data_IF_319393570424
#
_entry.id   IF_319393570424
#
_cell.length_a   1.000
_cell.length_b   1.000
_cell.length_c   1.000
_cell.angle_alpha   90.00
_cell.angle_beta   90.00
_cell.angle_gamma   90.00
#
_symmetry.space_group_name_H-M   'P 1'
#
loop_
_entity.id
_entity.type
_entity.pdbx_description
1 polymer ?
#
# COMPACT_ATOMS: atom_id res chain seq x y z
N UNK A 1 17.44 1.22 5.60
CA UNK A 1 16.64 0.72 4.39
C UNK A 1 15.35 2.10 3.90
N UNK A 2 15.32 2.18 3.09
CA UNK A 2 13.81 3.32 2.47
C UNK A 2 13.15 2.12 2.79
N UNK A 3 11.94 2.17 2.53
CA UNK A 3 10.67 1.45 2.71
C UNK A 3 9.36 2.64 2.15
N UNK A 4 8.59 1.80 1.10
CA UNK A 4 7.11 2.85 0.67
C UNK A 4 6.34 1.56 1.10
N UNK A 5 5.30 2.34 1.67
CA UNK A 5 4.56 1.71 2.60
C UNK A 5 2.80 2.06 1.92
N UNK A 6 1.85 0.93 1.07
CA UNK A 6 1.15 1.79 0.54
C UNK A 6 -0.26 1.45 1.54
N UNK A 7 -1.31 2.55 2.10
CA UNK A 7 -2.43 2.22 2.52
C UNK A 7 -3.35 2.76 1.99
N UNK A 8 -4.21 1.82 1.59
CA UNK A 8 -5.58 1.69 0.98
C UNK A 8 -6.75 2.18 1.59
N UNK A 9 -7.81 3.05 0.90
CA UNK A 9 -8.92 3.92 1.25
C UNK A 9 -9.84 3.10 2.40
N UNK A 10 -9.98 1.63 2.38
CA UNK A 10 -10.66 0.77 3.45
C UNK A 10 -9.88 0.05 4.70
N UNK A 11 -8.46 0.96 4.27
CA UNK A 11 -7.40 0.57 5.47
C UNK A 11 -6.84 1.76 6.77
N UNK A 12 -7.73 2.50 7.19
CA UNK A 12 -7.77 3.52 7.84
C UNK A 12 -7.60 3.32 9.41
N UNK A 13 -6.87 1.94 10.07
CA UNK A 13 -6.98 2.07 11.13
C UNK A 13 -5.59 2.90 11.54
N UNK A 14 -5.74 3.62 12.76
CA UNK A 14 -4.54 4.48 13.44
C UNK A 14 -3.79 3.36 14.51
N UNK A 15 -4.04 2.15 15.07
CA UNK A 15 -3.69 1.27 15.32
C UNK A 15 -3.03 0.45 15.36
N UNK A 16 -2.96 0.16 13.79
CA UNK A 16 -1.86 -0.86 13.18
C UNK A 16 -0.93 -0.40 13.38
N UNK A 17 0.14 -1.70 13.55
CA UNK A 17 1.72 -2.11 14.04
C UNK A 17 2.68 -1.32 13.21
N UNK A 18 2.45 -0.95 12.19
CA UNK A 18 3.29 0.41 10.98
C UNK A 18 3.46 1.43 12.07
N UNK A 19 2.03 1.76 12.62
CA UNK A 19 2.39 3.23 13.21
C UNK A 19 2.10 3.69 14.66
N UNK A 20 2.83 2.61 15.41
CA UNK A 20 3.48 1.99 16.42
C UNK A 20 4.67 2.78 16.77
N UNK A 21 5.41 3.05 15.85
CA UNK A 21 7.00 3.92 15.90
C UNK A 21 7.38 4.65 14.51
N UNK A 22 7.76 5.63 14.76
CA UNK A 22 8.49 6.58 13.62
C UNK A 22 9.57 5.69 13.59
N UNK A 23 9.38 5.81 12.03
CA UNK A 23 10.72 5.51 11.05
C UNK A 23 11.15 6.77 10.38
N UNK A 24 11.87 7.15 10.13
CA UNK A 24 12.82 8.45 9.25
C UNK A 24 12.77 7.61 7.66
N UNK A 25 12.83 6.38 7.40
CA UNK A 25 13.30 5.84 6.38
C UNK A 25 12.05 5.21 5.96
N UNK A 26 10.92 5.17 6.87
CA UNK A 26 9.49 4.66 5.91
C UNK A 26 8.70 5.72 5.64
N UNK A 27 7.92 5.53 4.56
CA UNK A 27 7.56 6.67 3.54
C UNK A 27 5.98 5.98 3.47
N UNK A 28 5.02 6.31 4.22
CA UNK A 28 3.53 6.32 3.56
C UNK A 28 2.74 6.73 2.46
N UNK A 29 2.26 5.73 1.63
CA UNK A 29 1.39 6.51 0.32
C UNK A 29 0.26 5.69 0.38
N UNK A 30 -0.71 7.02 0.59
CA UNK A 30 -2.21 6.97 0.19
C UNK A 30 -2.50 7.95 -1.36
N UNK A 31 -3.12 7.27 -2.41
CA UNK A 31 -3.88 8.15 -3.10
C UNK A 31 -4.73 8.06 -4.17
N UNK A 32 -5.77 8.62 -3.99
CA UNK A 32 -7.09 8.81 -4.67
C UNK A 32 -7.43 8.64 -5.84
N UNK A 33 -7.69 6.76 -6.26
CA UNK A 33 -7.51 6.27 -7.90
C UNK A 33 -8.60 6.14 -8.28
N UNK A 34 -9.40 6.63 -9.50
CA UNK A 34 -10.62 5.99 -9.98
C UNK A 34 -10.04 4.70 -10.52
N UNK A 35 -10.54 3.48 -9.88
CA UNK A 35 -9.68 2.72 -10.29
C UNK A 35 -11.52 1.60 -10.66
N UNK A 36 -12.59 2.99 -10.94
CA UNK A 36 -13.64 2.01 -11.25
C UNK A 36 -14.36 3.07 -11.71
N UNK A 37 -14.46 3.49 -12.55
CA UNK A 37 -15.11 4.28 -14.20
C UNK A 37 -16.00 3.91 -14.43
N UNK A 38 -16.59 2.66 -14.10
CA UNK A 38 -17.85 2.20 -14.77
C UNK A 38 -19.29 1.67 -13.82
N UNK A 39 -19.04 1.97 -12.46
CA UNK A 39 -20.20 1.96 -11.34
C UNK A 39 -20.45 3.66 -11.28
N UNK A 40 -21.86 3.18 -11.94
CA UNK A 40 -23.21 4.13 -11.55
C UNK A 40 -22.98 5.31 -10.71
N UNK A 41 -23.32 6.38 -11.24
CA UNK A 41 -23.42 7.74 -10.73
C UNK A 41 -23.81 7.75 -9.46
N UNK A 42 -24.37 7.16 -8.86
CA UNK A 42 -25.16 6.49 -7.32
C UNK A 42 -24.03 6.29 -6.13
N UNK A 43 -23.00 6.01 -6.53
CA UNK A 43 -21.63 5.98 -5.44
C UNK A 43 -20.68 6.90 -5.22
N UNK A 44 -21.44 8.11 -5.87
CA UNK A 44 -19.86 9.44 -5.49
C UNK A 44 -19.89 9.72 -3.98
N UNK A 45 -21.21 9.61 -2.93
CA UNK A 45 -21.06 9.90 -1.45
C UNK A 45 -20.11 8.89 -1.24
N UNK A 46 -20.55 7.71 -1.37
CA UNK A 46 -19.32 6.51 -0.89
C UNK A 46 -17.60 7.10 -1.41
N UNK A 47 -17.50 7.64 -2.15
CA UNK A 47 -16.29 7.63 -3.01
C UNK A 47 -15.69 8.74 -2.20
N UNK A 48 -16.41 9.79 -1.64
CA UNK A 48 -15.98 11.05 -1.34
C UNK A 48 -15.82 10.69 -0.10
N UNK A 49 -16.87 10.28 0.67
CA UNK A 49 -16.44 9.97 2.34
C UNK A 49 -15.18 8.92 2.26
N UNK A 50 -14.95 8.20 1.86
CA UNK A 50 -13.77 7.26 1.45
C UNK A 50 -12.54 8.29 1.76
N UNK A 51 -12.42 9.22 0.48
CA UNK A 51 -11.29 10.36 0.14
C UNK A 51 -11.29 11.22 1.24
N UNK A 52 -12.87 11.57 1.68
CA UNK A 52 -12.37 12.75 3.16
C UNK A 52 -12.04 11.83 4.08
N UNK A 53 -12.12 10.95 4.29
CA UNK A 53 -11.66 9.90 5.57
C UNK A 53 -10.18 9.54 5.25
N UNK A 54 -9.19 9.65 3.95
CA UNK A 54 -7.95 9.16 3.80
C UNK A 54 -7.36 10.35 3.59
N UNK A 55 -8.17 11.78 3.63
CA UNK A 55 -7.11 12.79 3.95
C UNK A 55 -7.28 13.49 5.30
N UNK A 56 -7.80 12.80 5.81
CA UNK A 56 -8.06 13.41 7.81
C UNK A 56 -6.87 12.33 8.11
N UNK A 57 -6.98 10.68 7.75
CA UNK A 57 -6.30 10.08 8.20
C UNK A 57 -4.51 10.62 7.60
N UNK A 58 -4.17 10.73 6.52
CA UNK A 58 -2.78 11.60 6.03
C UNK A 58 -2.33 12.36 7.08
N UNK A 59 -3.39 13.45 7.06
CA UNK A 59 -3.35 14.52 8.34
C UNK A 59 -2.66 13.66 9.69
N UNK A 60 -3.57 13.02 10.03
CA UNK A 60 -3.59 12.94 11.31
C UNK A 60 -1.62 12.10 11.38
N UNK A 61 -1.59 11.22 10.50
CA UNK A 61 -0.47 10.46 10.32
C UNK A 61 0.81 11.53 10.23
N UNK A 62 0.86 12.51 9.12
CA UNK A 62 1.75 13.45 9.67
C UNK A 62 1.64 14.38 10.86
N UNK A 63 1.00 14.95 11.49
CA UNK A 63 0.68 15.26 12.92
C UNK A 63 1.51 14.42 14.06
N UNK A 64 1.33 13.14 13.81
CA UNK A 64 2.17 12.55 14.74
C UNK A 64 3.68 11.97 14.14
N UNK A 65 4.20 12.82 13.21
CA UNK A 65 5.34 12.81 12.39
C UNK A 65 5.90 11.61 12.04
N UNK A 66 5.11 10.62 10.99
CA UNK A 66 5.24 10.13 9.82
C UNK A 66 5.38 10.59 8.17
N UNK A 67 6.21 10.13 7.75
CA UNK A 67 6.40 10.87 5.96
C UNK A 67 5.41 9.95 5.40
N UNK A 68 4.39 10.86 4.85
CA UNK A 68 3.13 10.80 4.19
C UNK A 68 3.26 11.47 3.35
N UNK A 69 2.99 10.78 2.19
CA UNK A 69 2.74 10.99 0.14
C UNK A 69 0.98 11.04 0.11
N UNK A 70 0.64 11.88 -0.15
CA UNK A 70 -0.65 12.01 -0.51
C UNK A 70 -1.12 12.48 -1.76
N UNK A 71 -1.35 11.62 -2.47
CA UNK A 71 -1.96 11.79 -3.86
C UNK A 71 -3.33 12.23 -4.39
N UNK A 72 -3.69 13.29 -4.34
CA UNK A 72 -5.33 13.84 -4.58
C UNK A 72 -5.74 13.46 -6.12
N UNK A 73 -7.12 13.27 -6.36
CA UNK A 73 -7.57 13.00 -7.41
C UNK A 73 -7.26 13.97 -8.52
N UNK A 74 -6.92 15.60 -8.21
CA UNK A 74 -6.78 16.77 -8.73
C UNK A 74 -4.85 16.74 -8.99
N UNK A 75 -4.55 16.06 -8.15
CA UNK A 75 -3.19 16.28 -8.70
C UNK A 75 -2.62 16.17 -9.44
N UNK A 76 -1.78 16.86 -10.15
CA UNK A 76 -1.08 17.08 -11.66
C UNK A 76 0.04 15.63 -11.22
N UNK A 77 0.68 15.49 -10.09
CA UNK A 77 1.62 14.61 -9.98
C UNK A 77 0.90 12.89 -9.88
N UNK A 78 -0.41 13.06 -9.49
CA UNK A 78 -1.03 11.30 -9.69
C UNK A 78 -1.37 10.71 -11.27
N UNK A 79 -0.94 9.75 -11.40
CA UNK A 79 -1.03 9.38 -12.35
C UNK A 79 -2.05 8.27 -12.76
N UNK A 80 -2.96 8.62 -11.62
CA UNK A 80 -4.32 8.14 -11.58
C UNK A 80 -3.94 5.93 -11.93
N UNK A 81 -3.22 5.23 -11.61
CA UNK A 81 -2.72 4.40 -11.30
C UNK A 81 -1.72 4.07 -10.76
N UNK A 82 -1.95 3.14 -9.44
CA UNK A 82 -1.80 2.64 -8.62
C UNK A 82 0.28 2.12 -8.73
N UNK A 83 0.22 1.48 -9.70
CA UNK A 83 1.58 0.51 -10.21
C UNK A 83 2.54 1.99 -10.75
N UNK A 84 1.93 3.07 -11.11
CA UNK A 84 2.65 4.28 -11.84
C UNK A 84 3.19 5.02 -10.68
N UNK A 85 1.96 5.64 -9.91
CA UNK A 85 2.30 6.39 -8.77
C UNK A 85 3.11 5.78 -7.50
N UNK A 86 3.34 4.55 -7.75
CA UNK A 86 4.29 3.74 -6.49
C UNK A 86 5.79 3.79 -7.50
N UNK A 87 5.75 3.62 -8.55
CA UNK A 87 7.11 3.43 -9.47
C UNK A 87 8.05 5.29 -9.61
N UNK A 88 6.85 6.06 -9.40
CA UNK A 88 7.43 7.51 -9.62
C UNK A 88 7.56 7.22 -8.29
N UNK A 89 7.49 7.38 -6.87
CA UNK A 89 7.36 7.65 -5.71
C UNK A 89 9.17 6.41 -5.21
N UNK A 90 8.78 5.44 -5.69
CA UNK A 90 10.11 4.64 -5.54
C UNK A 90 10.74 4.79 -6.00
N UNK A 91 10.93 5.73 -7.68
CA UNK A 91 12.25 6.20 -8.26
C UNK A 91 12.48 7.71 -7.35
N UNK A 92 11.59 8.59 -6.80
CA UNK A 92 11.89 9.48 -6.15
C UNK A 92 12.45 9.70 -4.83
N UNK A 93 12.38 8.56 -4.25
CA UNK A 93 12.93 8.91 -2.85
C UNK A 93 14.00 7.41 -2.73
N UNK A 94 14.12 6.99 -3.50
CA UNK A 94 15.42 5.67 -3.54
C UNK A 94 15.01 4.66 -2.61
N UNK A 95 13.33 3.81 -2.87
CA UNK A 95 12.55 3.04 -2.04
C UNK A 95 13.76 1.78 -2.73
N UNK A 96 13.84 1.42 -1.17
CA UNK A 96 14.65 -0.59 -2.02
C UNK A 96 13.81 -1.36 -1.20
N UNK A 97 12.80 -0.55 -0.47
CA UNK A 97 11.60 -1.70 -0.05
C UNK A 97 9.83 -1.44 -0.18
N UNK A 98 8.86 -2.30 -0.79
CA UNK A 98 7.89 -1.82 -1.39
C UNK A 98 7.19 -2.71 0.09
N UNK A 99 6.13 -2.30 0.78
CA UNK A 99 5.08 -2.68 1.23
C UNK A 99 3.93 -2.04 1.27
N UNK A 100 2.52 -3.48 1.37
CA UNK A 100 1.39 -3.49 1.64
C UNK A 100 0.59 -4.17 2.32
N UNK A 101 -0.65 -3.75 2.74
CA UNK A 101 -1.57 -4.70 4.02
C UNK A 101 -2.23 -5.38 2.82
N UNK A 102 -2.69 -6.43 3.22
CA UNK A 102 -3.78 -7.68 2.33
C UNK A 102 -4.78 -6.48 1.91
N UNK A 103 -5.41 -6.62 0.82
CA UNK A 103 -6.52 -5.72 0.22
C UNK A 103 -7.54 -6.56 0.12
N UNK A 104 -8.59 -6.22 0.43
CA UNK A 104 -10.17 -7.18 0.47
C UNK A 104 -10.57 -6.88 -1.10
N UNK A 105 -10.25 -6.32 -1.88
CA UNK A 105 -10.65 -6.59 -3.09
C UNK A 105 -9.54 -7.25 -4.14
N UNK A 106 -10.49 -9.03 -4.29
CA UNK A 106 -9.53 -9.90 -5.23
C UNK A 106 -8.98 -9.78 -6.28
N UNK A 107 -9.64 -8.38 -6.92
CA UNK A 107 -8.33 -8.14 -8.31
C UNK A 107 -7.57 -6.98 -8.52
N UNK A 108 -7.76 -6.16 -7.30
CA UNK A 108 -6.64 -5.23 -6.64
C UNK A 108 -5.38 -5.91 -5.61
N UNK A 109 -5.66 -7.05 -5.32
CA UNK A 109 -4.91 -8.04 -4.26
C UNK A 109 -3.96 -8.62 -5.56
N UNK A 110 -4.59 -9.50 -6.87
CA UNK A 110 -3.84 -9.51 -8.08
C UNK A 110 -3.05 -9.21 -8.74
N UNK A 111 -3.40 -7.45 -8.38
CA UNK A 111 -3.22 -6.60 -9.78
C UNK A 111 -1.65 -6.05 -8.49
N UNK A 112 -1.85 -5.80 -7.42
CA UNK A 112 -0.64 -5.79 -6.31
C UNK A 112 0.40 -6.60 -6.50
N UNK A 113 0.21 -8.19 -6.40
CA UNK A 113 0.55 -9.40 -6.36
C UNK A 113 1.40 -9.37 -7.34
N UNK A 114 1.22 -8.66 -8.66
CA UNK A 114 1.72 -8.92 -9.95
C UNK A 114 2.75 -7.44 -10.04
N UNK A 115 2.51 -6.83 -9.55
CA UNK A 115 3.21 -5.39 -9.35
C UNK A 115 4.13 -5.98 -8.12
N UNK A 116 4.10 -6.25 -7.35
CA UNK A 116 5.44 -7.01 -6.38
C UNK A 116 6.25 -7.78 -7.05
N UNK A 117 5.44 -8.86 -7.19
CA UNK A 117 6.60 -9.66 -8.34
C UNK A 117 7.52 -9.03 -9.39
N UNK A 118 7.16 -8.12 -10.33
CA UNK A 118 7.53 -7.18 -10.76
C UNK A 118 8.70 -6.28 -10.95
N UNK A 119 8.64 -6.05 -9.56
CA UNK A 119 9.55 -5.14 -8.71
C UNK A 119 10.69 -5.74 -8.60
N UNK A 120 11.94 -4.90 -8.84
CA UNK A 120 13.11 -5.23 -8.70
C UNK A 120 14.18 -4.69 -7.05
N UNK A 121 12.88 -3.92 -6.18
CA UNK A 121 13.15 -3.74 -5.01
C UNK A 121 12.84 -5.16 -4.21
N UNK A 122 12.48 -5.33 -2.68
CA UNK A 122 12.24 -5.92 -1.87
C UNK A 122 10.73 -5.64 -2.12
N UNK A 123 9.86 -6.96 -2.16
CA UNK A 123 8.51 -6.47 -1.62
C UNK A 123 7.48 -7.62 -0.96
N UNK A 124 7.40 -7.59 0.14
CA UNK A 124 5.88 -7.98 0.93
C UNK A 124 4.93 -7.37 1.43
N UNK A 125 3.50 -8.41 1.37
CA UNK A 125 2.56 -7.72 2.03
C UNK A 125 2.28 -8.57 3.61
N UNK A 126 1.91 -7.71 4.42
CA UNK A 126 1.25 -8.05 5.96
C UNK A 126 -0.73 -7.61 5.86
N UNK A 127 -0.42 -8.61 7.05
CA UNK A 127 -1.80 -8.62 7.71
C UNK A 127 -2.28 -6.89 7.25
N UNK A 128 -3.54 -6.79 7.70
CA UNK A 128 -4.36 -5.76 7.54
C UNK A 128 -5.09 -5.09 9.46
N UNK A 129 -4.64 -5.90 10.29
CA UNK A 129 -4.86 -5.78 11.26
C UNK A 129 -6.25 -5.37 11.73
N UNK A 130 -6.99 -5.48 10.48
CA UNK A 130 -8.87 -4.94 11.03
C UNK A 130 -9.77 -5.57 11.81
N UNK A 131 -9.17 -6.86 11.92
CA UNK A 131 -9.46 -7.96 13.25
C UNK A 131 -9.19 -7.97 14.30
N UNK A 132 -9.65 -8.05 15.40
CA UNK A 132 -9.30 -8.74 16.82
C UNK A 132 -9.08 -10.09 16.70
N UNK A 133 -9.77 -11.11 15.73
CA UNK A 133 -9.31 -12.30 15.93
C UNK A 133 -8.08 -13.15 14.36
N UNK A 134 -6.94 -13.68 15.49
CA UNK A 134 -5.99 -13.95 14.74
C UNK A 134 -6.80 -15.20 13.91
N UNK A 135 -6.32 -14.78 12.36
CA UNK A 135 -7.12 -16.06 11.35
C UNK A 135 -6.24 -17.07 11.86
N UNK A 136 -7.16 -18.64 11.93
CA UNK A 136 -6.39 -19.77 12.35
C UNK A 136 -5.57 -19.78 11.16
N UNK A 137 -4.57 -20.07 11.41
CA UNK A 137 -3.20 -20.31 10.18
C UNK A 137 -3.21 -20.75 8.87
N UNK A 138 -2.53 -19.38 8.27
CA UNK A 138 -2.13 -19.87 6.88
C UNK A 138 -0.37 -19.38 7.46
N UNK A 139 0.67 -20.51 7.33
CA UNK A 139 1.84 -20.50 7.14
C UNK A 139 2.46 -19.51 6.41
N UNK A 140 2.86 -19.17 6.14
CA UNK A 140 4.03 -18.27 4.92
C UNK A 140 4.52 -18.82 3.98
N UNK A 141 4.22 -18.85 3.01
CA UNK A 141 4.36 -19.69 1.76
C UNK A 141 6.02 -18.62 1.19
N UNK A 142 7.00 -19.69 1.88
CA UNK A 142 8.60 -18.93 1.71
C UNK A 142 8.46 -20.03 0.07
N UNK A 143 8.69 -19.11 -0.94
CA UNK A 143 9.27 -19.29 -2.28
C UNK A 143 10.85 -19.70 -1.67
N UNK A 144 11.22 -20.85 -1.81
CA UNK A 144 13.02 -21.12 -1.78
C UNK A 144 13.43 -21.39 -3.07
N UNK A 145 14.04 -20.71 -3.28
CA UNK A 145 14.83 -20.89 -4.94
C UNK A 145 16.36 -21.74 -4.06
N UNK A 146 15.83 -23.25 -4.87
CA UNK A 146 16.87 -24.19 -4.55
C UNK A 146 18.21 -23.82 -5.66
N UNK A 147 19.32 -23.62 -5.10
CA UNK A 147 20.70 -23.25 -5.61
C UNK A 147 21.05 -24.89 -5.84
N UNK A 148 21.29 -25.14 -7.07
CA UNK A 148 21.85 -26.49 -8.22
C UNK A 148 23.08 -26.06 -8.32
N UNK A 149 24.10 -25.86 -7.24
CA UNK A 149 25.64 -26.42 -7.69
C UNK A 149 25.81 -27.76 -7.97
N UNK A 150 26.27 -28.01 -8.89
CA UNK A 150 26.73 -29.76 -9.76
C UNK A 150 28.14 -29.35 -9.80
N UNK A 151 29.16 -30.14 -9.02
CA UNK A 151 30.26 -30.50 -9.25
C UNK A 151 30.74 -31.73 -9.27
N UNK A 152 30.95 -32.23 -10.09
CA UNK A 152 31.37 -33.94 -10.46
C UNK A 152 31.77 -33.83 -12.11
#
# INVERSE_FOLDING_TARGET
>A
MPTLRLILGDQLNPNHSWFSERDKHVHYVMMEVRQETDYVLHHAQKIIAIFAAMRHFAAALRKRGHRVHYLSIDDQTNEHSVPANLDALIAAHGIDRFEYQMPDEWRLDKQLAAYAKALAVESAMVDSEHFTSIPHAMKPRVTSTSMAISNG
#
